data_IF_292487962512
#
_entry.id   IF_292487962512
#
_cell.length_a   1.000
_cell.length_b   1.000
_cell.length_c   1.000
_cell.angle_alpha   90.00
_cell.angle_beta   90.00
_cell.angle_gamma   90.00
#
_symmetry.space_group_name_H-M   'P 1'
#
loop_
_entity.id
_entity.type
_entity.pdbx_description
1 polymer ?
#
# COMPACT_ATOMS: atom_id res chain seq x y z
N UNK A 1 -3.50 21.16 16.38
CA UNK A 1 -2.57 21.77 15.74
C UNK A 1 -3.33 21.83 14.05
N UNK A 2 -3.48 20.70 13.02
CA UNK A 2 -3.65 20.31 11.83
C UNK A 2 -5.50 21.41 11.77
N UNK A 3 -6.17 21.92 12.91
CA UNK A 3 -7.40 22.42 12.12
C UNK A 3 -6.95 24.06 12.41
N UNK A 4 -6.30 24.44 13.30
CA UNK A 4 -5.89 25.70 13.22
C UNK A 4 -5.01 25.89 11.34
N UNK A 5 -4.78 25.35 11.15
CA UNK A 5 -3.68 25.17 9.33
C UNK A 5 -4.88 25.23 8.57
N UNK A 6 -6.00 24.37 8.70
CA UNK A 6 -6.87 24.19 7.90
C UNK A 6 -7.88 25.62 7.61
N UNK A 7 -7.99 26.28 8.77
CA UNK A 7 -8.72 27.46 9.04
C UNK A 7 -8.14 28.51 8.21
N UNK A 8 -7.09 28.84 8.75
CA UNK A 8 -5.26 29.56 7.78
C UNK A 8 -5.79 29.43 6.81
N UNK A 9 -5.92 28.33 6.34
CA UNK A 9 -6.41 28.29 4.46
C UNK A 9 -7.22 28.64 3.98
N UNK A 10 -8.54 28.04 4.65
CA UNK A 10 -10.15 29.06 4.23
C UNK A 10 -9.86 30.52 4.75
N UNK A 11 -9.56 30.93 5.76
CA UNK A 11 -9.43 32.51 5.85
C UNK A 11 -8.97 33.15 4.83
N UNK A 12 -7.98 33.02 4.79
CA UNK A 12 -7.05 33.45 3.10
C UNK A 12 -7.47 32.92 1.97
N UNK A 13 -8.96 32.27 2.10
CA UNK A 13 -9.63 32.35 0.60
C UNK A 13 -8.77 31.33 -0.41
N UNK A 14 -8.24 30.28 -0.04
CA UNK A 14 -6.89 29.30 -0.80
C UNK A 14 -7.64 28.09 -0.73
N UNK A 15 -8.38 27.49 0.10
CA UNK A 15 -9.01 26.44 0.35
C UNK A 15 -10.90 26.38 0.24
N UNK A 16 -11.16 25.43 -0.84
CA UNK A 16 -12.15 25.38 -1.19
C UNK A 16 -12.68 24.17 -0.86
N UNK A 17 -13.94 23.81 -0.01
CA UNK A 17 -13.84 22.19 0.13
C UNK A 17 -13.32 21.45 1.03
N UNK A 18 -13.63 20.06 0.89
CA UNK A 18 -13.08 19.52 1.81
C UNK A 18 -11.64 19.38 2.10
N UNK A 19 -10.79 19.34 3.31
CA UNK A 19 -9.60 19.05 3.60
C UNK A 19 -8.93 18.00 3.50
N UNK A 20 -9.07 17.42 2.02
CA UNK A 20 -8.26 15.71 1.79
C UNK A 20 -6.72 16.07 1.49
N UNK A 21 -6.35 15.23 1.59
CA UNK A 21 -4.40 15.17 1.51
C UNK A 21 -4.09 15.30 0.28
N UNK A 22 -5.40 14.94 -0.48
CA UNK A 22 -5.40 15.14 -2.51
C UNK A 22 -5.88 16.88 -2.60
N UNK A 23 -6.50 17.14 -1.81
CA UNK A 23 -6.86 18.61 -2.69
C UNK A 23 -5.40 19.37 -1.15
N UNK A 24 -5.13 19.43 -0.74
CA UNK A 24 -4.33 20.22 0.15
C UNK A 24 -2.58 19.79 -0.77
N UNK A 25 -2.58 18.56 -1.28
CA UNK A 25 -1.21 19.02 -2.42
C UNK A 25 -1.66 19.26 -3.30
N UNK A 26 -2.51 19.39 -4.05
CA UNK A 26 -2.81 20.39 -5.74
C UNK A 26 -2.84 21.33 -5.23
N UNK A 27 -3.69 21.81 -4.04
CA UNK A 27 -3.59 23.37 -3.55
C UNK A 27 -1.96 24.17 -3.79
N UNK A 28 -1.08 23.40 -2.64
CA UNK A 28 0.28 23.51 -2.30
C UNK A 28 0.87 23.48 -3.92
N UNK A 29 0.89 22.31 -4.83
CA UNK A 29 1.54 22.54 -6.27
C UNK A 29 0.98 23.91 -6.99
N UNK A 30 -0.15 24.10 -6.55
CA UNK A 30 -0.99 25.36 -7.24
C UNK A 30 -0.24 26.51 -6.99
N UNK A 31 -0.13 26.69 -5.84
CA UNK A 31 0.51 27.77 -4.94
C UNK A 31 2.05 28.16 -5.39
N UNK A 32 2.97 26.84 -5.22
CA UNK A 32 4.19 26.62 -5.65
C UNK A 32 4.46 27.32 -7.07
N UNK A 33 3.45 27.14 -8.35
CA UNK A 33 3.79 27.34 -9.51
C UNK A 33 3.24 28.91 -9.60
N UNK A 34 2.58 29.50 -9.33
CA UNK A 34 2.06 30.61 -9.04
C UNK A 34 3.20 31.37 -8.69
N UNK A 35 3.64 30.95 -7.38
CA UNK A 35 4.86 31.79 -6.86
C UNK A 35 5.88 31.85 -8.00
N UNK A 36 6.74 30.79 -8.50
CA UNK A 36 7.92 30.36 -9.26
C UNK A 36 7.15 31.36 -10.72
N UNK A 37 5.98 31.44 -11.41
CA UNK A 37 5.24 32.05 -12.45
C UNK A 37 5.50 33.58 -12.57
N UNK A 38 6.11 34.85 -10.65
CA UNK A 38 6.18 35.76 -11.05
C UNK A 38 5.15 36.22 -10.12
N UNK A 39 3.65 35.37 -9.61
CA UNK A 39 2.72 35.99 -8.64
C UNK A 39 3.24 35.40 -7.16
N UNK A 40 4.09 35.93 -6.88
CA UNK A 40 4.98 36.08 -5.48
C UNK A 40 4.68 36.87 -4.44
N UNK A 41 2.92 37.35 -4.18
CA UNK A 41 2.37 37.90 -3.44
C UNK A 41 2.33 36.93 -1.82
N UNK A 42 2.14 38.08 -0.64
CA UNK A 42 2.55 37.28 0.59
C UNK A 42 1.31 36.34 0.87
N UNK A 43 0.50 36.15 0.27
CA UNK A 43 -0.75 35.18 0.36
C UNK A 43 -0.26 34.08 -0.09
N UNK A 44 0.10 33.71 -1.67
CA UNK A 44 0.83 32.94 -2.08
C UNK A 44 1.71 32.31 -1.15
N UNK A 45 2.67 32.91 -0.71
CA UNK A 45 3.72 32.26 -0.20
C UNK A 45 3.33 31.85 1.32
N UNK A 46 2.42 32.39 1.99
CA UNK A 46 2.44 32.12 3.73
C UNK A 46 1.14 31.12 3.38
N UNK A 47 0.09 30.80 2.11
CA UNK A 47 -0.86 29.76 1.95
C UNK A 47 0.07 28.36 1.53
N UNK A 48 1.38 28.45 1.07
CA UNK A 48 2.17 27.60 0.53
C UNK A 48 2.99 26.33 1.15
N UNK A 49 2.97 27.31 2.91
CA UNK A 49 4.10 27.11 3.80
C UNK A 49 3.25 26.73 4.59
N UNK A 50 1.92 27.14 4.83
CA UNK A 50 0.84 25.95 5.70
C UNK A 50 0.21 25.27 4.99
N UNK A 51 0.35 24.76 4.12
CA UNK A 51 -0.21 23.93 3.14
C UNK A 51 1.31 22.64 3.35
N UNK A 52 2.02 22.81 3.31
CA UNK A 52 3.41 21.89 3.77
C UNK A 52 3.01 22.00 5.47
N UNK A 53 2.70 23.00 6.03
CA UNK A 53 2.51 22.39 7.43
C UNK A 53 1.45 21.54 7.91
N UNK A 54 0.50 21.54 7.28
CA UNK A 54 -0.55 21.06 6.85
C UNK A 54 -0.62 19.24 6.93
N UNK A 55 -0.46 19.36 5.43
CA UNK A 55 0.65 17.77 5.03
C UNK A 55 1.50 16.99 6.01
N UNK A 56 2.21 17.82 6.71
CA UNK A 56 3.11 17.02 7.50
C UNK A 56 2.43 16.83 9.09
N UNK A 57 1.58 17.62 9.11
CA UNK A 57 0.50 17.13 10.26
C UNK A 57 -0.45 15.98 9.68
N UNK A 58 -0.90 16.47 9.06
CA UNK A 58 -1.53 15.22 8.74
C UNK A 58 -1.05 13.82 8.68
N UNK A 59 0.24 13.93 8.09
CA UNK A 59 1.16 12.71 8.23
C UNK A 59 1.28 11.95 9.75
N UNK A 60 1.79 12.98 10.47
CA UNK A 60 2.01 12.43 11.90
C UNK A 60 0.25 12.21 12.63
N UNK A 61 -0.16 13.14 12.18
CA UNK A 61 -1.55 12.02 12.82
C UNK A 61 -2.11 10.42 11.99
N UNK A 62 -1.88 10.38 10.85
CA UNK A 62 -2.12 9.04 10.29
C UNK A 62 -0.86 7.97 10.81
N UNK A 63 0.49 8.29 11.21
CA UNK A 63 1.31 7.29 11.96
C UNK A 63 0.86 6.76 13.45
N UNK A 64 0.55 8.18 13.69
CA UNK A 64 -0.05 7.87 15.10
C UNK A 64 -1.36 6.47 15.44
N UNK A 65 -2.55 7.27 14.55
CA UNK A 65 -3.56 6.38 14.28
C UNK A 65 -3.38 5.50 13.52
N UNK A 66 -2.22 4.99 12.80
CA UNK A 66 -2.32 4.18 11.74
C UNK A 66 -1.03 2.92 12.18
N UNK A 67 -0.17 3.17 12.91
CA UNK A 67 1.10 2.57 12.69
C UNK A 67 1.58 2.47 14.64
N UNK A 68 3.12 1.62 14.27
CA UNK A 68 3.84 1.79 16.00
C UNK A 68 3.96 3.27 16.45
N UNK A 69 4.28 3.53 17.53
CA UNK A 69 4.52 4.52 18.38
C UNK A 69 5.93 4.96 17.65
N UNK A 70 7.03 3.57 17.68
CA UNK A 70 8.19 3.98 17.21
C UNK A 70 7.95 4.89 15.84
N UNK A 71 7.55 4.63 15.11
CA UNK A 71 7.31 4.88 13.64
C UNK A 71 6.65 6.40 13.77
N UNK A 72 5.71 6.85 14.17
CA UNK A 72 5.49 8.48 14.77
C UNK A 72 6.58 8.92 15.28
N UNK A 73 7.49 8.12 16.06
CA UNK A 73 8.19 8.93 17.33
C UNK A 73 10.11 9.98 15.78
N UNK A 74 9.97 8.57 14.96
CA UNK A 74 11.16 8.36 14.19
C UNK A 74 10.72 10.08 13.32
N UNK A 75 9.08 9.88 12.59
CA UNK A 75 9.01 10.96 11.87
C UNK A 75 9.14 12.62 12.52
N UNK A 76 8.55 12.34 13.58
CA UNK A 76 8.67 13.99 14.49
C UNK A 76 10.13 14.27 14.49
N UNK A 77 11.01 13.33 15.38
CA UNK A 77 12.51 13.39 15.41
C UNK A 77 12.91 13.81 13.98
N UNK A 78 12.44 13.30 12.75
CA UNK A 78 13.10 13.71 11.71
C UNK A 78 12.65 15.06 11.10
N UNK A 79 11.59 15.58 11.58
CA UNK A 79 11.18 17.27 11.52
C UNK A 79 12.08 17.95 12.59
N UNK A 80 12.50 17.89 13.48
CA UNK A 80 13.37 17.96 14.52
C UNK A 80 14.42 18.43 13.76
N UNK A 81 15.34 17.96 12.94
CA UNK A 81 16.63 17.54 12.15
C UNK A 81 16.28 18.25 11.53
N UNK A 82 15.47 18.11 10.63
CA UNK A 82 15.27 19.06 9.16
C UNK A 82 15.30 20.66 9.32
N UNK A 83 14.41 20.82 10.64
CA UNK A 83 14.40 22.02 11.39
C UNK A 83 15.85 22.81 11.61
N UNK A 84 16.58 21.88 12.45
CA UNK A 84 17.60 22.52 13.09
C UNK A 84 19.12 22.50 11.61
N UNK A 85 18.67 21.41 10.74
CA UNK A 85 19.21 21.51 9.87
C UNK A 85 18.90 23.17 8.08
N UNK A 86 18.09 23.56 8.74
CA UNK A 86 17.35 25.04 8.26
C UNK A 86 16.85 24.35 6.85
N UNK A 87 16.31 22.89 6.53
CA UNK A 87 15.77 22.24 5.17
C UNK A 87 14.98 23.39 4.80
N UNK A 88 13.77 23.76 5.72
CA UNK A 88 12.40 24.21 5.11
C UNK A 88 11.82 25.21 6.24
N UNK A 89 11.82 26.42 5.79
CA UNK A 89 10.75 27.26 6.67
C UNK A 89 9.95 26.82 7.23
N UNK A 90 8.68 26.05 6.59
CA UNK A 90 7.76 25.83 7.19
C UNK A 90 7.81 24.08 8.06
N UNK A 91 8.84 23.85 7.93
CA UNK A 91 9.39 22.71 9.07
C UNK A 91 9.67 23.54 10.45
N UNK A 92 10.30 24.56 10.15
CA UNK A 92 11.12 25.23 11.83
C UNK A 92 9.94 26.05 12.14
N UNK A 93 9.18 26.53 11.50
CA UNK A 93 7.96 27.06 11.81
C UNK A 93 6.75 26.24 12.68
N UNK A 94 6.63 25.12 12.15
CA UNK A 94 5.94 24.09 12.42
C UNK A 94 6.73 23.43 13.99
N UNK A 95 7.43 22.76 14.07
CA UNK A 95 8.74 22.54 15.05
C UNK A 95 8.56 23.82 16.68
N UNK A 96 8.39 25.07 16.35
CA UNK A 96 8.68 26.21 16.75
C UNK A 96 7.23 25.97 17.63
N UNK A 97 6.18 25.82 17.43
CA UNK A 97 4.78 25.49 17.63
C UNK A 97 4.64 24.97 19.25
N UNK A 98 4.24 25.74 20.26
CA UNK A 98 4.60 24.93 21.94
C UNK A 98 3.67 23.51 21.45
N UNK A 99 2.53 23.40 20.99
CA UNK A 99 1.66 21.89 20.84
C UNK A 99 1.95 20.93 19.94
N UNK A 100 3.50 21.62 19.25
CA UNK A 100 4.01 20.40 18.42
C UNK A 100 5.22 19.97 19.64
N UNK A 101 5.76 20.60 20.26
CA UNK A 101 7.11 20.24 21.09
C UNK A 101 5.94 19.22 22.06
N UNK A 102 4.69 19.97 23.00
CA UNK A 102 3.62 18.93 23.88
C UNK A 102 3.40 17.88 23.39
N UNK A 103 3.14 17.92 22.03
CA UNK A 103 3.28 16.31 21.12
C UNK A 103 4.14 15.51 21.26
N UNK A 104 5.20 15.87 20.65
CA UNK A 104 6.46 15.30 20.86
C UNK A 104 7.30 14.62 22.57
N UNK A 105 7.04 15.39 23.45
CA UNK A 105 7.01 15.28 25.04
C UNK A 105 5.85 13.67 25.26
N UNK A 106 4.75 14.06 25.06
CA UNK A 106 3.76 13.37 25.15
C UNK A 106 3.76 12.02 24.45
N UNK A 107 4.54 11.77 23.44
CA UNK A 107 4.86 10.57 22.76
C UNK A 107 5.66 9.72 23.15
N UNK A 108 6.73 10.89 23.60
CA UNK A 108 8.55 10.08 24.33
C UNK A 108 7.87 9.72 25.40
N UNK A 109 7.00 9.99 26.11
CA UNK A 109 6.63 10.00 27.31
C UNK A 109 5.42 8.20 27.17
N UNK A 110 4.79 8.15 26.46
CA UNK A 110 3.98 7.14 25.98
C UNK A 110 5.16 6.11 26.11
N UNK A 111 6.53 6.09 24.98
CA UNK A 111 6.93 5.08 24.88
C UNK A 111 8.19 4.75 25.79
N UNK A 112 7.94 5.81 26.76
CA UNK A 112 9.00 5.09 28.20
C UNK A 112 8.20 4.53 28.74
N UNK A 113 6.83 4.77 28.68
CA UNK A 113 5.58 3.28 29.56
C UNK A 113 6.02 2.61 28.92
N UNK A 114 6.33 2.18 27.63
CA UNK A 114 5.71 0.66 26.19
C UNK A 114 4.76 0.57 26.26
N UNK A 115 3.58 1.94 26.22
CA UNK A 115 2.71 1.78 25.40
C UNK A 115 2.89 2.00 24.07
N UNK A 116 1.85 0.69 23.44
CA UNK A 116 1.87 0.67 21.95
C UNK A 116 0.60 0.45 21.06
N UNK A 117 0.86 0.92 20.24
CA UNK A 117 -0.62 0.81 18.95
C UNK A 117 -1.47 -0.94 19.16
N UNK A 118 -2.25 -0.70 19.52
CA UNK A 118 -3.27 -1.98 19.71
C UNK A 118 -2.98 -2.71 18.28
N UNK A 119 -2.86 -2.73 17.23
CA UNK A 119 -2.48 -3.48 15.74
C UNK A 119 -1.34 -4.31 16.28
N UNK A 120 -0.05 -3.82 17.03
CA UNK A 120 0.88 -4.71 17.45
C UNK A 120 0.55 -5.79 18.39
N UNK A 121 -0.19 -5.90 19.32
CA UNK A 121 -0.92 -6.73 20.18
C UNK A 121 -1.69 -7.86 19.21
N UNK A 122 -2.68 -7.34 18.56
CA UNK A 122 -3.71 -8.02 17.92
C UNK A 122 -2.17 -8.84 16.50
N UNK A 123 -1.40 -8.46 16.01
CA UNK A 123 -0.40 -9.46 15.15
C UNK A 123 -0.13 -10.26 15.68
N UNK A 124 0.33 -10.18 17.41
CA UNK A 124 1.20 -11.13 18.26
C UNK A 124 0.41 -12.44 18.12
N UNK A 125 -1.43 -12.11 18.79
CA UNK A 125 -2.29 -13.02 18.69
C UNK A 125 -2.61 -13.53 17.35
N UNK A 126 -2.91 -12.75 16.60
CA UNK A 126 -2.93 -13.52 15.10
C UNK A 126 -1.78 -14.80 14.95
N UNK A 127 -0.76 -14.29 14.93
CA UNK A 127 0.43 -15.38 14.92
C UNK A 127 0.64 -16.14 15.65
N UNK A 128 0.50 -16.14 16.94
CA UNK A 128 0.47 -17.07 18.06
C UNK A 128 -0.70 -17.92 17.70
N UNK A 129 -1.97 -17.72 17.16
CA UNK A 129 -2.90 -18.48 16.93
C UNK A 129 -3.05 -19.41 15.25
N UNK A 130 -2.01 -18.93 14.49
CA UNK A 130 -2.12 -19.40 13.34
C UNK A 130 -0.70 -20.24 12.81
N UNK A 131 0.13 -19.56 13.42
CA UNK A 131 1.86 -20.26 13.61
C UNK A 131 1.92 -21.08 14.72
N UNK A 132 1.29 -22.41 15.23
CA UNK A 132 1.65 -23.08 16.11
C UNK A 132 2.28 -23.99 15.92
N UNK A 133 2.91 -24.38 14.86
CA UNK A 133 3.57 -25.29 14.04
C UNK A 133 4.62 -24.62 13.56
N UNK A 134 6.06 -25.18 13.91
CA UNK A 134 7.23 -24.40 12.93
C UNK A 134 7.08 -24.86 11.12
N UNK A 135 6.36 -25.70 10.52
CA UNK A 135 6.26 -26.23 9.46
C UNK A 135 5.38 -24.64 9.03
N UNK A 136 4.48 -24.28 9.51
CA UNK A 136 3.86 -23.21 8.97
C UNK A 136 4.68 -21.68 8.83
N UNK A 137 4.62 -20.87 8.21
CA UNK A 137 4.80 -19.51 7.53
C UNK A 137 3.95 -18.68 7.38
N UNK A 138 4.34 -17.77 7.64
CA UNK A 138 3.94 -16.45 7.67
C UNK A 138 4.16 -15.26 6.27
N UNK A 139 3.88 -14.51 6.45
CA UNK A 139 3.84 -13.16 5.97
C UNK A 139 3.58 -12.12 6.50
N UNK A 140 3.92 -11.23 7.42
CA UNK A 140 3.53 -9.97 7.36
C UNK A 140 3.87 -8.44 6.32
N UNK A 141 2.64 -8.04 6.03
CA UNK A 141 3.20 -6.71 5.04
C UNK A 141 2.83 -5.48 5.68
N UNK A 142 3.72 -4.61 5.75
CA UNK A 142 3.54 -2.91 6.22
C UNK A 142 3.89 -2.33 5.69
N UNK A 143 3.79 -0.74 5.25
CA UNK A 143 4.06 0.16 4.91
C UNK A 143 5.75 0.81 5.06
N UNK A 144 5.55 0.55 6.46
CA UNK A 144 7.06 1.64 7.03
C UNK A 144 8.04 0.52 7.69
N UNK A 145 9.22 0.64 7.15
CA UNK A 145 10.35 0.26 7.85
C UNK A 145 10.41 -0.13 9.41
N UNK A 146 10.09 1.05 9.91
CA UNK A 146 10.25 0.99 11.30
C UNK A 146 9.31 0.37 12.07
N UNK A 147 7.64 0.56 11.42
CA UNK A 147 6.47 -0.65 11.74
C UNK A 147 7.35 -2.03 11.69
N UNK A 148 8.33 -2.72 10.53
CA UNK A 148 8.00 -3.60 10.11
C UNK A 148 9.20 -3.88 11.07
N UNK A 149 10.09 -3.64 11.58
CA UNK A 149 11.21 -4.03 12.46
C UNK A 149 10.75 -3.78 13.59
N UNK A 150 9.85 -2.97 14.31
CA UNK A 150 9.30 -3.22 15.89
C UNK A 150 8.39 -4.41 15.63
N UNK A 151 7.60 -4.84 14.71
CA UNK A 151 6.93 -5.69 14.30
C UNK A 151 7.49 -7.50 15.06
N UNK A 152 8.85 -7.00 13.97
CA UNK A 152 9.37 -8.57 13.66
C UNK A 152 10.47 -8.43 15.39
N UNK A 153 10.64 -7.19 16.20
CA UNK A 153 11.18 -7.49 17.32
C UNK A 153 10.17 -8.14 18.04
N UNK A 154 8.83 -7.80 18.16
CA UNK A 154 7.76 -8.19 19.04
C UNK A 154 7.61 -9.65 18.83
N UNK A 155 7.77 -10.13 18.07
CA UNK A 155 6.81 -11.80 17.22
C UNK A 155 8.43 -12.32 17.23
N UNK A 156 9.41 -12.07 17.51
CA UNK A 156 10.53 -13.20 18.04
C UNK A 156 10.62 -12.75 19.08
N UNK A 157 9.74 -12.48 19.93
CA UNK A 157 9.68 -13.11 21.81
C UNK A 157 8.39 -13.86 21.58
N UNK A 158 7.96 -14.23 21.26
CA UNK A 158 6.92 -15.82 20.75
C UNK A 158 8.13 -17.05 20.70
N UNK A 159 7.39 -18.08 21.32
CA UNK A 159 8.25 -19.19 20.59
C UNK A 159 8.04 -19.62 19.20
N UNK A 160 8.78 -20.78 19.23
CA UNK A 160 8.89 -20.96 17.82
C UNK A 160 8.24 -19.84 16.34
N UNK A 161 9.16 -18.63 16.65
CA UNK A 161 9.30 -17.99 15.76
C UNK A 161 10.19 -17.44 15.43
N UNK A 162 10.46 -17.49 14.34
CA UNK A 162 12.30 -17.11 13.90
C UNK A 162 11.72 -15.73 12.80
N UNK A 163 11.72 -14.77 13.27
CA UNK A 163 10.77 -13.48 12.44
C UNK A 163 12.35 -12.60 11.91
N UNK A 164 11.97 -12.30 10.16
CA UNK A 164 13.27 -11.36 10.01
C UNK A 164 12.35 -10.25 8.88
N UNK A 165 13.05 -9.45 8.93
CA UNK A 165 12.23 -8.05 8.29
C UNK A 165 12.79 -8.19 6.51
N UNK A 166 11.98 -8.03 6.04
CA UNK A 166 12.06 -8.22 4.53
C UNK A 166 12.01 -6.26 3.66
N UNK A 167 12.96 -5.83 3.52
CA UNK A 167 12.80 -4.52 2.68
C UNK A 167 13.78 -4.22 1.82
N UNK A 168 12.92 -3.25 0.48
CA UNK A 168 13.28 -2.98 -0.38
C UNK A 168 14.93 -2.34 -0.61
N UNK A 169 15.12 -2.31 -1.53
CA UNK A 169 17.31 -1.78 -1.65
C UNK A 169 17.44 -1.17 -1.09
N UNK A 170 18.64 -1.12 -0.48
CA UNK A 170 19.75 0.37 -0.19
C UNK A 170 19.46 1.35 -1.42
N UNK A 171 18.84 1.90 -1.12
CA UNK A 171 19.13 3.24 -1.75
C UNK A 171 20.25 4.07 -1.26
N UNK A 172 21.25 5.42 -2.14
CA UNK A 172 22.13 5.85 -1.38
C UNK A 172 21.73 6.58 0.02
N UNK A 173 22.62 6.67 1.47
CA UNK A 173 22.16 6.97 2.48
C UNK A 173 21.07 6.43 3.21
N UNK A 174 20.09 5.00 2.48
CA UNK A 174 19.18 4.73 3.34
C UNK A 174 19.30 3.14 4.07
N UNK A 175 18.73 2.64 5.29
CA UNK A 175 19.00 1.44 5.74
C UNK A 175 17.66 0.13 4.78
N UNK A 176 18.75 -0.69 4.29
CA UNK A 176 17.43 -1.72 2.98
C UNK A 176 18.39 -2.44 2.73
N UNK A 177 18.20 -3.59 1.84
CA UNK A 177 18.90 -4.59 1.99
C UNK A 177 19.68 -4.89 0.63
N UNK A 178 20.68 -5.33 0.81
CA UNK A 178 21.08 -6.04 -1.31
C UNK A 178 20.50 -7.01 -1.56
N UNK A 179 21.17 -7.04 -2.85
CA UNK A 179 20.07 -8.09 -3.49
C UNK A 179 20.81 -9.72 -3.50
N UNK A 180 21.87 -9.78 -2.71
CA UNK A 180 22.23 -11.01 -2.07
C UNK A 180 21.49 -11.10 -1.09
N UNK A 181 21.77 -10.43 0.16
CA UNK A 181 20.87 -10.75 1.21
C UNK A 181 19.45 -10.79 1.46
N UNK A 182 19.01 -10.27 0.29
CA UNK A 182 17.53 -10.24 -0.20
C UNK A 182 17.12 -11.94 -0.68
N UNK A 183 18.06 -12.45 -1.35
CA UNK A 183 17.98 -13.91 -2.40
C UNK A 183 18.28 -14.81 -0.85
N UNK A 184 19.50 -14.42 0.11
CA UNK A 184 19.60 -15.39 1.22
C UNK A 184 18.27 -15.56 2.56
N UNK A 185 17.58 -13.99 2.53
CA UNK A 185 16.57 -14.31 3.62
C UNK A 185 15.40 -15.39 2.56
N UNK A 186 15.30 -15.20 1.43
CA UNK A 186 14.27 -15.98 0.76
C UNK A 186 14.57 -17.44 0.84
N UNK A 187 15.96 -17.85 0.55
CA UNK A 187 16.17 -19.17 0.63
C UNK A 187 16.27 -19.53 1.84
N UNK A 188 16.42 -19.10 3.23
CA UNK A 188 16.36 -19.63 4.65
C UNK A 188 15.03 -19.59 4.77
N UNK A 189 14.19 -18.89 4.43
CA UNK A 189 12.72 -18.80 4.02
C UNK A 189 12.28 -19.66 3.44
N UNK A 190 12.67 -20.41 2.01
CA UNK A 190 12.15 -21.61 1.69
C UNK A 190 12.91 -22.78 2.45
N UNK A 191 13.60 -22.71 2.52
CA UNK A 191 14.25 -23.97 3.80
C UNK A 191 14.00 -24.25 5.16
N UNK A 192 12.97 -22.95 5.35
CA UNK A 192 12.21 -22.98 6.75
C UNK A 192 12.74 -22.82 7.97
N UNK A 193 14.24 -22.41 7.88
CA UNK A 193 15.26 -21.72 8.82
C UNK A 193 14.22 -19.93 9.36
N UNK A 194 13.69 -19.43 8.94
CA UNK A 194 13.26 -18.42 8.72
C UNK A 194 11.24 -18.94 8.89
N UNK A 195 10.40 -18.49 9.50
CA UNK A 195 9.27 -19.03 9.11
C UNK A 195 8.35 -17.77 9.48
N UNK A 196 8.44 -16.79 9.63
CA UNK A 196 7.80 -15.68 9.43
C UNK A 196 8.63 -14.38 8.86
N UNK A 197 8.84 -13.64 7.61
CA UNK A 197 8.94 -12.31 7.21
C UNK A 197 7.98 -11.11 7.35
N UNK A 198 8.10 -10.31 7.63
CA UNK A 198 7.57 -9.06 7.76
C UNK A 198 8.67 -7.60 6.75
N UNK A 199 7.20 -7.43 5.66
CA UNK A 199 8.10 -7.29 4.35
C UNK A 199 7.41 -6.29 4.38
N UNK A 200 8.09 -4.85 3.65
CA UNK A 200 7.63 -3.66 3.60
C UNK A 200 7.12 -3.50 1.62
N UNK A 201 6.14 -3.06 1.97
CA UNK A 201 5.42 -2.48 -0.04
C UNK A 201 6.70 -2.43 -1.12
N UNK A 202 7.39 -2.12 -1.12
CA UNK A 202 9.15 -1.64 -1.78
C UNK A 202 9.39 -2.93 -1.97
N UNK A 203 9.66 -4.05 -1.07
CA UNK A 203 10.21 -5.19 -1.06
C UNK A 203 9.36 -6.39 -2.01
N UNK A 204 8.06 -5.81 -1.69
CA UNK A 204 7.10 -7.06 -2.80
C UNK A 204 7.56 -7.15 -4.45
N UNK A 205 7.70 -5.78 -4.51
CA UNK A 205 7.66 -5.86 -6.45
C UNK A 205 8.43 -6.68 -7.04
N UNK A 206 8.33 -7.53 -7.71
CA UNK A 206 9.65 -8.89 -8.74
C UNK A 206 9.47 -9.93 -7.96
N UNK A 207 9.23 -10.18 -6.77
CA UNK A 207 9.46 -10.80 -6.26
C UNK A 207 8.72 -12.33 -6.18
N UNK A 208 9.01 -13.55 -5.60
CA UNK A 208 8.78 -14.78 -6.18
C UNK A 208 8.76 -15.40 -4.89
N UNK A 209 7.44 -14.93 -3.98
CA UNK A 209 7.49 -15.65 -2.52
C UNK A 209 6.97 -17.01 -2.13
N UNK A 210 7.85 -17.58 -1.15
CA UNK A 210 7.25 -19.11 -1.17
C UNK A 210 6.02 -19.53 -0.91
N UNK A 211 5.44 -20.83 -0.72
CA UNK A 211 4.02 -20.54 -0.25
C UNK A 211 3.85 -20.42 0.89
N UNK A 212 2.67 -19.93 2.01
CA UNK A 212 2.54 -19.54 3.27
C UNK A 212 1.28 -19.83 3.62
N UNK A 213 1.47 -19.94 4.73
CA UNK A 213 -0.40 -20.69 5.50
C UNK A 213 -0.80 -19.76 6.24
N UNK A 214 -0.24 -18.12 6.10
CA UNK A 214 -1.05 -16.70 6.87
C UNK A 214 -0.04 -15.70 5.95
N UNK A 215 -0.84 -14.64 5.50
CA UNK A 215 -0.62 -13.58 5.18
C UNK A 215 -1.56 -12.52 6.08
N UNK A 216 -1.04 -11.64 6.64
CA UNK A 216 -1.29 -10.40 7.11
C UNK A 216 -1.22 -9.07 6.78
N UNK A 217 -1.90 -8.35 6.64
CA UNK A 217 -1.96 -6.72 5.87
C UNK A 217 -1.61 -6.10 7.50
N UNK A 218 -1.01 -5.26 7.54
CA UNK A 218 -0.88 -4.91 9.22
C UNK A 218 -1.78 -3.01 9.00
N UNK A 219 -2.38 -3.14 7.58
CA UNK A 219 -3.40 -1.83 6.87
C UNK A 219 -3.18 -1.89 5.79
N UNK A 220 -4.92 -1.41 5.37
CA UNK A 220 -5.53 -1.87 4.05
C UNK A 220 -4.49 -1.11 2.73
N UNK A 221 -3.85 -2.21 2.06
CA UNK A 221 -3.22 -2.14 0.80
C UNK A 221 -4.02 -2.47 -0.60
N UNK A 222 -4.31 -1.33 -1.34
CA UNK A 222 -5.23 -1.40 -2.28
C UNK A 222 -3.87 -1.65 -3.58
N UNK A 223 -3.64 -3.21 -3.63
CA UNK A 223 -3.22 -3.88 -4.85
C UNK A 223 -2.44 -5.51 -4.61
N UNK A 224 -1.90 -5.47 -3.19
CA UNK A 224 -0.94 -6.78 -3.12
C UNK A 224 -1.93 -7.70 -3.42
N UNK A 225 -2.73 -8.33 -2.38
CA UNK A 225 -3.82 -9.07 -2.61
C UNK A 225 -3.62 -9.97 -3.96
N UNK A 226 -3.84 -9.75 -4.85
CA UNK A 226 -4.03 -10.18 -6.32
C UNK A 226 -2.18 -10.73 -6.58
N UNK A 227 -1.29 -10.30 -6.31
CA UNK A 227 0.20 -10.19 -6.61
C UNK A 227 0.01 -12.36 -5.86
N UNK A 228 0.06 -12.03 -4.09
CA UNK A 228 -0.09 -12.97 -3.70
C UNK A 228 -1.27 -14.15 -3.90
N UNK A 229 -2.03 -13.93 -4.75
CA UNK A 229 -3.81 -14.60 -4.93
C UNK A 229 -2.57 -15.27 -6.47
N UNK A 230 -2.03 -14.51 -7.37
CA UNK A 230 -2.01 -15.21 -8.68
C UNK A 230 -0.56 -16.21 -8.96
N UNK A 231 0.08 -15.76 -6.84
CA UNK A 231 1.10 -17.18 -6.98
C UNK A 231 0.31 -18.30 -6.25
N UNK A 232 -0.92 -18.30 -6.46
CA UNK A 232 -1.75 -19.41 -5.86
C UNK A 232 -2.28 -19.90 -6.91
N UNK A 233 -1.41 -20.73 -7.57
CA UNK A 233 -1.73 -22.04 -8.51
C UNK A 233 -0.90 -23.30 -7.73
N UNK A 234 -1.35 -23.64 -6.23
CA UNK A 234 -1.40 -24.68 -5.87
C UNK A 234 -2.29 -24.79 -4.65
N UNK A 235 -4.05 -24.55 -4.98
CA UNK A 235 -4.29 -24.73 -3.67
C UNK A 235 -4.98 -26.68 -4.19
N UNK A 236 -4.07 -27.30 -3.64
CA UNK A 236 -3.98 -28.92 -3.36
C UNK A 236 -3.48 -29.27 -2.08
N UNK A 237 -3.18 -28.60 -0.98
CA UNK A 237 -2.75 -28.99 0.35
C UNK A 237 -3.40 -28.62 1.75
N UNK A 238 -3.42 -26.76 1.91
CA UNK A 238 -4.44 -26.44 2.84
C UNK A 238 -4.70 -24.84 2.15
N UNK A 239 -6.14 -24.54 2.62
CA UNK A 239 -6.45 -22.85 2.56
C UNK A 239 -5.28 -22.19 3.15
N UNK A 240 -4.54 -21.35 2.52
CA UNK A 240 -3.98 -19.76 3.38
C UNK A 240 -5.10 -18.83 3.34
N UNK A 241 -4.81 -18.50 4.67
CA UNK A 241 -5.45 -17.25 5.49
C UNK A 241 -4.69 -15.73 5.20
N UNK A 242 -5.52 -15.02 4.59
CA UNK A 242 -5.46 -13.42 4.53
C UNK A 242 -6.17 -12.79 5.23
N UNK A 243 -5.56 -12.19 6.35
CA UNK A 243 -5.96 -11.26 7.45
C UNK A 243 -5.61 -9.34 7.04
N UNK A 244 -6.43 -8.66 7.10
CA UNK A 244 -6.19 -7.24 6.64
C UNK A 244 -6.59 -6.68 8.50
N UNK A 245 -5.21 -5.70 8.97
CA UNK A 245 -5.80 -5.08 10.20
C UNK A 245 -6.66 -3.69 9.61
N UNK A 246 -7.66 -3.23 10.77
CA UNK A 246 -8.43 -2.03 10.42
C UNK A 246 -8.23 -1.81 11.51
N UNK A 247 -7.43 -0.34 11.99
CA UNK A 247 -8.07 0.37 13.56
C UNK A 247 -9.15 1.31 12.95
N UNK A 248 -10.44 1.03 13.94
CA UNK A 248 -11.74 1.80 13.51
C UNK A 248 -11.66 2.95 14.02
N UNK A 249 -12.24 3.86 13.68
CA UNK A 249 -12.49 5.25 13.55
C UNK A 249 -11.71 6.10 13.20
N UNK A 250 -10.54 5.55 12.46
CA UNK A 250 -9.12 6.08 12.18
C UNK A 250 -9.28 5.86 10.36
N UNK A 251 -7.87 6.52 9.91
CA UNK A 251 -7.83 6.26 8.58
C UNK A 251 -7.64 5.17 7.78
N UNK A 252 -7.26 4.02 8.85
CA UNK A 252 -7.53 2.40 8.58
C UNK A 252 -8.79 1.98 7.65
N UNK A 253 -9.50 3.06 8.51
CA UNK A 253 -11.09 2.15 7.91
C UNK A 253 -11.59 3.11 6.31
N UNK A 254 -11.09 4.08 6.37
CA UNK A 254 -11.50 4.86 5.01
C UNK A 254 -10.41 3.80 3.99
N UNK A 255 -9.13 3.78 4.18
CA UNK A 255 -8.07 3.45 3.15
C UNK A 255 -8.94 1.84 2.89
N UNK A 256 -9.24 0.82 3.64
CA UNK A 256 -10.09 -0.08 3.69
C UNK A 256 -11.34 -0.51 2.73
N UNK A 257 -12.54 0.87 2.91
CA UNK A 257 -13.51 0.94 2.09
C UNK A 257 -13.04 1.54 0.63
N UNK A 258 -12.22 2.78 0.62
CA UNK A 258 -11.34 3.02 -0.67
C UNK A 258 -10.88 1.26 -1.41
N UNK A 259 -10.26 0.77 -0.36
CA UNK A 259 -9.45 -0.76 -1.30
C UNK A 259 -10.76 -1.46 -1.73
N UNK A 260 -11.52 -1.75 -1.23
CA UNK A 260 -12.57 -2.71 -1.49
C UNK A 260 -13.39 -2.38 -2.05
N UNK A 261 -13.65 -1.11 -2.41
CA UNK A 261 -14.57 -0.48 -3.64
C UNK A 261 -13.94 -0.51 -4.67
N UNK A 262 -12.46 -0.35 -4.43
CA UNK A 262 -11.33 -0.35 -5.73
C UNK A 262 -11.54 -2.12 -6.47
N UNK A 263 -11.65 -2.84 -5.63
CA UNK A 263 -11.62 -4.20 -5.81
C UNK A 263 -12.76 -4.75 -6.36
N UNK A 264 -14.24 -4.14 -5.70
CA UNK A 264 -15.49 -4.24 -6.27
C UNK A 264 -15.28 -4.02 -7.92
N UNK A 265 -14.89 -2.70 -8.26
CA UNK A 265 -14.96 -2.03 -9.29
C UNK A 265 -14.56 -2.75 -10.17
N UNK A 266 -12.94 -3.19 -10.23
CA UNK A 266 -12.54 -3.82 -10.89
C UNK A 266 -12.87 -5.73 -11.31
N UNK A 267 -13.62 -6.45 -10.39
CA UNK A 267 -14.31 -7.67 -10.82
C UNK A 267 -15.37 -7.53 -11.83
N UNK A 268 -16.15 -6.10 -11.34
CA UNK A 268 -17.01 -5.74 -12.13
C UNK A 268 -16.83 -5.27 -13.24
N UNK A 269 -15.67 -4.93 -13.48
CA UNK A 269 -14.59 -4.91 -14.97
C UNK A 269 -14.04 -5.73 -15.61
N UNK A 270 -13.71 -6.81 -14.93
CA UNK A 270 -13.29 -8.01 -15.76
C UNK A 270 -14.68 -9.08 -16.09
N UNK A 271 -15.62 -8.67 -15.41
CA UNK A 271 -16.72 -10.13 -15.57
C UNK A 271 -17.41 -9.23 -16.95
N UNK A 272 -17.84 -7.60 -16.88
CA UNK A 272 -17.92 -6.83 -18.45
C UNK A 272 -17.08 -7.36 -19.66
N UNK A 273 -15.92 -7.56 -19.59
CA UNK A 273 -15.02 -7.50 -20.67
C UNK A 273 -15.21 -8.93 -20.89
N UNK A 274 -15.05 -9.91 -20.18
CA UNK A 274 -15.84 -11.73 -20.04
C UNK A 274 -16.63 -11.57 -20.76
N UNK A 275 -17.64 -10.75 -20.83
CA UNK A 275 -18.88 -10.66 -21.13
C UNK A 275 -19.20 -10.42 -22.64
N UNK A 276 -18.43 -9.24 -22.96
CA UNK A 276 -18.19 -8.82 -24.50
C UNK A 276 -17.51 -9.66 -25.07
N UNK A 277 -16.61 -10.42 -24.58
CA UNK A 277 -15.73 -11.62 -25.30
C UNK A 277 -16.68 -12.82 -25.39
N UNK A 278 -17.30 -12.86 -24.64
CA UNK A 278 -18.27 -14.53 -25.05
C UNK A 278 -19.14 -14.37 -25.85
N UNK A 279 -19.54 -12.66 -25.94
CA UNK A 279 -20.70 -12.20 -27.05
C UNK A 279 -20.02 -12.41 -28.63
N UNK A 280 -18.92 -11.40 -28.71
CA UNK A 280 -17.98 -11.64 -29.91
C UNK A 280 -17.01 -13.55 -30.53
N UNK A 281 -17.16 -14.29 -29.28
CA UNK A 281 -17.06 -15.29 -30.16
C UNK A 281 -18.12 -16.50 -30.30
N UNK A 282 -19.11 -15.87 -30.01
CA UNK A 282 -20.88 -16.30 -30.16
C UNK A 282 -21.46 -16.03 -31.66
N UNK A 283 -20.77 -14.08 -31.79
CA UNK A 283 -21.18 -13.95 -33.38
C UNK A 283 -19.35 -14.64 -34.19
N UNK A 284 -18.51 -14.55 -33.96
CA UNK A 284 -17.87 -15.17 -34.64
C UNK A 284 -17.37 -16.29 -35.35
N UNK A 285 -18.19 -17.39 -34.34
CA UNK A 285 -18.21 -18.93 -34.48
C UNK A 285 -19.74 -19.20 -35.32
N UNK A 286 -20.80 -17.51 -35.44
CA UNK A 286 -21.96 -17.87 -36.00
C UNK A 286 -22.11 -17.43 -37.54
N UNK A 287 -20.59 -16.91 -37.92
CA UNK A 287 -19.70 -16.38 -38.83
C UNK A 287 -19.22 -16.70 -39.96
N UNK A 288 -18.55 -17.71 -39.07
CA UNK A 288 -17.48 -18.60 -39.81
C UNK A 288 -17.93 -19.65 -40.23
N UNK A 289 -18.39 -20.01 -41.76
CA UNK A 289 -18.49 -21.04 -42.02
C UNK A 289 -17.58 -21.96 -42.14
N UNK A 290 -18.20 -23.75 -41.98
CA UNK A 290 -17.19 -24.85 -42.16
C UNK A 290 -16.69 -25.19 -43.08
N UNK A 291 -15.44 -25.47 -42.85
CA UNK A 291 -14.78 -26.18 -44.25
C UNK A 291 -15.32 -26.93 -45.10
N UNK A 292 -16.48 -27.58 -44.51
CA UNK A 292 -17.53 -28.62 -45.45
C UNK A 292 -18.28 -27.12 -46.57
N UNK A 293 -18.68 -26.15 -45.71
CA UNK A 293 -19.62 -25.73 -46.43
C UNK A 293 -19.13 -24.97 -47.75
N UNK A 294 -17.48 -24.45 -47.28
CA UNK A 294 -16.76 -23.82 -47.75
C UNK A 294 -16.33 -25.08 -49.84
N UNK A 295 -16.65 -26.23 -49.40
CA UNK A 295 -16.24 -27.12 -50.36
C UNK A 295 -17.33 -27.35 -51.21
N UNK A 296 -18.43 -27.29 -50.72
CA UNK A 296 -19.64 -27.22 -51.45
C UNK A 296 -19.95 -26.37 -52.36
N UNK A 297 -19.50 -25.16 -52.12
CA UNK A 297 -19.83 -24.35 -53.31
C UNK A 297 -18.91 -24.49 -54.53
N UNK A 298 -17.92 -25.05 -54.89
CA UNK A 298 -17.28 -25.24 -55.87
C UNK A 298 -17.59 -26.45 -56.79
N UNK A 299 -18.21 -27.19 -56.21
CA UNK A 299 -19.05 -27.76 -57.56
C UNK A 299 -20.11 -27.62 -58.58
N UNK A 300 -20.04 -26.42 -59.04
CA UNK A 300 -20.89 -25.66 -60.23
C UNK A 300 -20.41 -26.57 -61.33
N UNK A 301 -21.59 -27.28 -61.65
CA UNK A 301 -21.72 -27.85 -62.93
C UNK A 301 -20.67 -28.57 -63.87
N UNK A 302 -20.17 -29.73 -64.07
CA UNK A 302 -20.25 -30.46 -65.32
C UNK A 302 -22.02 -30.93 -65.86
N UNK A 303 -22.64 -30.62 -66.34
CA UNK A 303 -23.95 -30.81 -66.66
C UNK A 303 -23.68 -31.59 -68.35
N UNK A 304 -23.17 -32.73 -68.26
CA UNK A 304 -23.51 -32.95 -69.58
C UNK A 304 -24.69 -33.23 -70.43
N UNK A 305 -24.77 -32.26 -71.56
CA UNK A 305 -26.26 -32.38 -72.19
C UNK A 305 -25.45 -33.21 -73.59
N UNK A 306 -26.15 -34.82 -73.88
CA UNK A 306 -26.14 -35.16 -74.96
C UNK A 306 -27.42 -34.49 -75.42
N UNK A 307 -27.71 -34.22 -76.99
CA UNK A 307 -28.66 -34.47 -77.84
C UNK A 307 -28.10 -34.90 -79.07
N UNK A 308 -28.78 -35.92 -79.48
CA UNK A 308 -28.97 -36.58 -80.84
C UNK A 308 -29.05 -35.48 -82.35
N UNK A 309 -28.10 -35.16 -83.30
CA UNK A 309 -28.68 -35.95 -84.83
C UNK A 309 -27.86 -35.43 -85.69
#
# INVERSE_FOLDING_TARGET
IYDKKINELKNRKLLFGPPTKKTILELQTRLIRMITTGNRNFNNLAGSSTCAQAIKLQHAIELIETQTLETAFQYLKELFDQSAKKKSKAVQNLVKQKEFNEAYISLTELISRKVEHPKLSRVKDVVKEEINDVKKRAIIFTQYRATASRICKELNSLQNINARVFVGQLKKGDTGLSQREQKELLDEFRAGKINLLVATSIGEEGLDLPEVSLVVFYEPIPSAIRKIQRGGRTARLKPGKIITLVTQKTRDETYYWAAFHKEKRMHSAIDSINKDFRIKEQVINKEQKTLEEFNNSDSVKNSDDKEEK
#
